data_IF_736265892629
#
_entry.id   IF_736265892629
#
_cell.length_a   1.000
_cell.length_b   1.000
_cell.length_c   1.000
_cell.angle_alpha   90.00
_cell.angle_beta   90.00
_cell.angle_gamma   90.00
#
_symmetry.space_group_name_H-M   'P 1'
#
loop_
_entity.id
_entity.type
_entity.pdbx_description
1 polymer ?
#
# COMPACT_ATOMS: atom_id res chain seq x y z
N UNK A 1 15.37 -6.29 -1.05
CA UNK A 1 15.43 -6.52 0.44
C UNK A 1 13.91 -5.41 0.70
N UNK A 2 13.61 -4.80 -0.17
CA UNK A 2 12.39 -3.69 -0.64
C UNK A 2 11.02 -4.58 -0.35
N UNK A 3 11.04 -5.27 -0.98
CA UNK A 3 9.76 -6.21 -1.06
C UNK A 3 9.40 -6.54 -0.03
N UNK A 4 10.33 -7.29 1.40
CA UNK A 4 9.64 -7.30 2.88
C UNK A 4 9.34 -6.11 3.62
N UNK A 5 10.02 -5.09 2.90
CA UNK A 5 9.89 -3.76 3.76
C UNK A 5 8.41 -3.64 3.28
N UNK A 6 8.30 -2.89 1.51
CA UNK A 6 6.66 -2.66 1.25
C UNK A 6 5.96 -3.73 2.55
N UNK A 7 5.63 -5.31 2.25
CA UNK A 7 5.04 -6.13 2.78
C UNK A 7 5.03 -5.85 3.75
N UNK A 8 5.87 -5.20 4.93
CA UNK A 8 6.10 -5.05 6.32
C UNK A 8 4.95 -3.52 6.84
N UNK A 9 4.70 -2.79 5.24
CA UNK A 9 4.28 -1.37 6.16
C UNK A 9 3.05 -2.05 5.97
N UNK A 10 2.70 -2.53 4.23
CA UNK A 10 1.41 -2.88 4.36
C UNK A 10 0.45 -3.67 5.23
N UNK A 11 1.05 -4.75 6.04
CA UNK A 11 0.92 -5.18 6.69
C UNK A 11 0.75 -4.01 8.19
N UNK A 12 1.54 -3.31 8.82
CA UNK A 12 1.12 -3.16 9.78
C UNK A 12 0.13 -1.98 9.85
N UNK A 13 0.11 -1.40 8.46
CA UNK A 13 -1.27 -0.50 8.47
C UNK A 13 -2.19 -1.31 8.51
N UNK A 14 -2.15 -2.51 7.96
CA UNK A 14 -3.64 -3.47 7.98
C UNK A 14 -3.73 -3.85 9.42
N UNK A 15 -3.10 -4.24 10.27
CA UNK A 15 -2.68 -4.59 11.57
C UNK A 15 -3.26 -3.83 12.54
N UNK A 16 -3.29 -2.25 12.16
CA UNK A 16 -3.29 -1.53 13.73
C UNK A 16 -4.02 -0.15 13.56
N UNK A 17 -4.96 0.07 13.71
CA UNK A 17 -5.88 0.93 13.65
C UNK A 17 -4.80 2.54 13.93
N UNK A 18 -4.41 2.44 14.72
CA UNK A 18 -3.16 3.28 15.14
C UNK A 18 -2.05 3.80 14.07
N UNK A 19 -1.70 2.83 13.44
CA UNK A 19 -0.58 2.92 12.12
C UNK A 19 -1.68 3.41 10.97
N UNK A 20 -2.46 3.07 10.84
CA UNK A 20 -3.91 4.02 9.82
C UNK A 20 -3.85 5.41 9.79
N UNK A 21 -3.87 6.02 11.23
CA UNK A 21 -4.24 7.04 12.05
C UNK A 21 -2.88 7.88 11.64
N UNK A 22 -1.94 7.61 11.63
CA UNK A 22 -0.17 8.12 11.52
C UNK A 22 0.18 8.31 10.04
N UNK A 23 -0.55 7.32 9.50
CA UNK A 23 -0.63 7.52 7.97
C UNK A 23 -1.14 8.20 7.23
N UNK A 24 -2.80 8.25 7.84
CA UNK A 24 -3.60 9.15 7.56
C UNK A 24 -2.97 10.28 7.32
N UNK A 25 -3.10 11.11 8.63
CA UNK A 25 -2.32 12.35 9.47
C UNK A 25 -1.18 12.79 8.55
N UNK A 26 -0.07 11.95 8.68
CA UNK A 26 1.28 12.32 7.71
C UNK A 26 1.68 11.06 7.12
N UNK A 27 1.71 10.68 6.01
CA UNK A 27 1.89 9.51 5.36
C UNK A 27 3.62 9.29 5.22
N UNK A 28 4.24 10.84 5.17
CA UNK A 28 5.49 10.73 4.77
C UNK A 28 6.44 10.66 5.87
N UNK A 29 6.14 10.91 6.65
CA UNK A 29 6.59 11.17 8.39
C UNK A 29 6.49 9.62 9.06
N UNK A 30 5.37 9.23 8.33
CA UNK A 30 5.25 7.67 8.87
C UNK A 30 6.07 6.81 8.25
N UNK A 31 6.39 7.09 6.66
CA UNK A 31 7.00 6.23 5.94
C UNK A 31 8.30 5.91 5.78
N UNK A 32 8.90 7.25 6.41
CA UNK A 32 10.36 7.46 6.68
C UNK A 32 10.79 6.33 7.61
N UNK A 33 10.01 6.09 8.71
CA UNK A 33 10.37 5.09 9.94
C UNK A 33 11.12 3.55 8.87
N UNK A 34 10.21 3.51 7.12
CA UNK A 34 10.85 2.16 6.61
C UNK A 34 12.35 2.61 5.52
N UNK A 35 12.53 1.68 5.41
CA UNK A 35 13.90 1.46 4.37
C UNK A 35 13.15 1.28 2.66
N UNK A 36 12.81 2.39 2.58
CA UNK A 36 11.96 2.56 0.90
C UNK A 36 12.71 3.64 0.29
N UNK A 37 12.79 3.64 -1.19
CA UNK A 37 13.17 4.91 -1.98
C UNK A 37 12.13 6.01 -2.17
N UNK A 38 12.13 7.11 -2.67
CA UNK A 38 11.28 7.55 -3.22
C UNK A 38 10.12 7.01 -4.06
N UNK A 39 10.61 6.33 -5.01
CA UNK A 39 9.48 5.74 -6.03
C UNK A 39 8.52 4.67 -4.91
N UNK A 40 9.16 3.74 -4.03
CA UNK A 40 8.71 3.26 -3.38
C UNK A 40 7.21 3.53 -2.11
N UNK A 41 8.26 4.73 -1.68
CA UNK A 41 7.20 5.48 -0.67
C UNK A 41 6.22 6.45 -1.43
N UNK A 42 6.25 6.72 -3.06
CA UNK A 42 5.17 7.27 -3.93
C UNK A 42 4.10 5.98 -4.13
N UNK A 43 4.56 4.64 -4.61
CA UNK A 43 3.20 3.75 -5.08
C UNK A 43 2.77 3.46 -3.34
N UNK A 44 3.14 3.45 -2.52
CA UNK A 44 2.38 3.34 -1.44
C UNK A 44 1.26 4.55 -0.74
N UNK A 45 1.96 5.56 -0.73
CA UNK A 45 0.97 7.01 -0.90
C UNK A 45 0.40 7.32 -1.85
N UNK A 46 0.28 6.84 -3.28
CA UNK A 46 -0.65 6.84 -4.52
C UNK A 46 -1.24 5.91 -4.75
N UNK A 47 -1.49 5.05 -3.60
CA UNK A 47 -2.23 3.37 -3.80
C UNK A 47 -2.07 3.19 -4.93
N UNK A 48 -0.55 2.83 -5.43
CA UNK A 48 -0.35 2.15 -6.59
C UNK A 48 -0.52 0.68 -6.69
N UNK A 49 -1.67 -0.14 -6.25
CA UNK A 49 -1.31 -1.29 -5.98
C UNK A 49 -1.30 -2.51 -6.85
N UNK A 50 -1.45 -1.93 -8.15
CA UNK A 50 -0.92 -3.18 -9.52
C UNK A 50 0.42 -2.86 -9.23
N UNK A 51 1.23 -1.46 -9.31
CA UNK A 51 2.41 -1.24 -9.56
C UNK A 51 3.48 -2.31 -8.00
N UNK A 52 2.63 -2.16 -7.13
CA UNK A 52 3.41 -2.94 -6.02
C UNK A 52 3.02 -4.13 -6.23
N UNK A 53 1.96 -4.77 -6.63
CA UNK A 53 2.04 -6.62 -7.11
C UNK A 53 2.68 -6.45 -8.06
N UNK A 54 3.45 -5.63 -9.16
CA UNK A 54 4.49 -6.24 -9.94
C UNK A 54 5.30 -5.82 -9.31
N UNK A 55 6.09 -5.71 -8.55
CA UNK A 55 7.44 -5.48 -7.50
C UNK A 55 7.21 -6.41 -6.89
N UNK A 56 6.53 -7.79 -6.74
CA UNK A 56 6.15 -8.92 -6.17
C UNK A 56 5.67 -8.98 -4.62
N UNK A 57 5.03 -7.72 -4.86
CA UNK A 57 4.14 -7.46 -3.03
C UNK A 57 3.02 -8.70 -2.82
N UNK A 58 2.60 -9.10 -2.20
CA UNK A 58 1.46 -10.31 -1.93
C UNK A 58 0.07 -8.89 -1.98
N UNK A 59 -0.70 -9.83 -3.10
CA UNK A 59 -1.67 -9.11 -3.45
C UNK A 59 -2.82 -8.68 -2.46
N UNK A 60 -2.55 -10.10 -1.29
CA UNK A 60 -3.19 -10.26 -0.16
C UNK A 60 -3.51 -8.66 0.55
N UNK A 61 -1.73 -8.60 0.57
CA UNK A 61 -1.59 -6.93 1.38
C UNK A 61 -1.58 -6.03 0.74
N UNK A 62 -2.09 -6.02 -0.22
CA UNK A 62 -2.31 -4.74 -1.17
C UNK A 62 -3.83 -4.72 -1.45
N UNK A 63 -4.80 -5.53 -1.58
CA UNK A 63 -5.65 -5.96 -1.22
C UNK A 63 -6.25 -4.85 -0.02
N UNK A 64 -5.94 -5.61 0.75
CA UNK A 64 -6.00 -5.46 2.37
C UNK A 64 -5.78 -3.94 2.59
N UNK A 65 -4.66 -3.22 2.38
CA UNK A 65 -4.04 -2.03 2.04
C UNK A 65 -5.27 -0.97 1.40
N UNK A 66 -5.80 -1.73 -0.01
CA UNK A 66 -6.53 -0.20 -0.40
C UNK A 66 -8.20 -0.57 0.52
N UNK A 67 -8.77 -1.50 0.83
CA UNK A 67 -10.20 -1.95 1.40
C UNK A 67 -9.97 -1.19 2.58
N UNK A 68 -9.30 -1.12 3.75
CA UNK A 68 -8.99 0.12 4.90
C UNK A 68 -9.17 1.38 4.72
N UNK A 69 -8.74 1.63 3.68
CA UNK A 69 -8.80 3.40 2.97
C UNK A 69 -10.27 3.46 2.63
N UNK A 70 -10.93 2.66 2.64
CA UNK A 70 -12.64 2.83 2.37
C UNK A 70 -12.98 3.00 0.86
N UNK A 71 -11.37 2.10 0.03
CA UNK A 71 -12.25 2.45 -1.57
C UNK A 71 -12.38 1.20 -1.96
N UNK A 72 -13.12 1.18 -3.21
CA UNK A 72 -13.82 -0.22 -3.46
C UNK A 72 -13.63 -1.46 -4.14
N UNK A 73 -14.57 -2.53 -3.72
CA UNK A 73 -13.15 -3.89 -3.73
C UNK A 73 -13.50 -3.90 -5.66
N UNK A 74 -14.20 -3.35 -6.25
CA UNK A 74 -14.89 -3.28 -7.76
C UNK A 74 -13.29 -2.14 -8.28
N UNK A 75 -13.16 -1.56 -7.71
CA UNK A 75 -11.95 -0.34 -8.50
C UNK A 75 -10.70 -1.24 -8.20
N UNK A 76 -10.48 -1.40 -7.29
CA UNK A 76 -9.60 -2.51 -6.90
C UNK A 76 -9.38 -4.07 -8.13
N UNK A 77 -10.24 -4.49 -8.61
CA UNK A 77 -10.54 -5.88 -9.40
C UNK A 77 -10.03 -5.20 -10.60
N UNK A 78 -10.68 -3.72 -10.87
CA UNK A 78 -10.28 -3.17 -12.54
C UNK A 78 -8.73 -2.81 -12.63
N UNK A 79 -8.26 -2.15 -11.55
CA UNK A 79 -6.97 -2.29 -11.58
C UNK A 79 -6.30 -3.15 -11.73
N UNK A 80 -6.27 -4.07 -10.80
CA UNK A 80 -5.48 -5.47 -10.69
C UNK A 80 -5.98 -6.04 -12.15
N UNK A 81 -6.54 -6.20 -12.83
CA UNK A 81 -6.84 -6.47 -14.52
C UNK A 81 -6.34 -6.10 -15.34
N UNK A 82 -5.76 -4.41 -15.18
CA UNK A 82 -5.06 -3.69 -15.68
C UNK A 82 -6.82 -3.28 -17.05
N UNK A 83 -7.94 -2.92 -16.60
CA UNK A 83 -8.90 -2.57 -17.06
C UNK A 83 -9.22 -0.82 -16.69
N UNK A 84 -9.07 0.03 -16.71
CA UNK A 84 -8.91 1.55 -16.55
C UNK A 84 -9.71 1.59 -15.67
N UNK A 85 -9.29 2.02 -14.68
CA UNK A 85 -10.62 2.39 -13.01
C UNK A 85 -11.44 3.27 -13.62
#
# INVERSE_FOLDING_TARGET
MSRNTLEKVLYDLSASGANKKKFADDPEAFLRRYQLDDRERALVREYRVRELADLGVNTMLTWGFWLQAGRSNRDYMKIMKREEA
#
